data_IF_071042086998
#
_entry.id   IF_071042086998
#
_cell.length_a   1.000
_cell.length_b   1.000
_cell.length_c   1.000
_cell.angle_alpha   90.00
_cell.angle_beta   90.00
_cell.angle_gamma   90.00
#
_symmetry.space_group_name_H-M   'P 1'
#
loop_
_entity.id
_entity.type
_entity.pdbx_description
1 polymer ?
#
# COMPACT_ATOMS: atom_id res chain seq x y z
N UNK A 1 -31.50 12.39 41.76
CA UNK A 1 -30.62 13.61 42.55
C UNK A 1 -29.39 13.64 41.71
N UNK A 2 -28.70 14.44 41.55
CA UNK A 2 -28.71 15.69 41.01
C UNK A 2 -27.87 16.04 39.61
N UNK A 3 -28.00 16.56 38.31
CA UNK A 3 -27.76 17.58 37.68
C UNK A 3 -26.10 17.96 38.06
N UNK A 4 -25.43 17.86 36.81
CA UNK A 4 -25.27 19.70 36.01
C UNK A 4 -25.44 19.31 34.64
N UNK A 5 -25.94 20.05 34.22
CA UNK A 5 -26.54 20.66 33.32
C UNK A 5 -25.02 21.50 32.20
N UNK A 6 -25.28 21.56 31.06
CA UNK A 6 -24.97 22.88 30.14
C UNK A 6 -23.53 23.68 30.27
N UNK A 7 -23.17 24.10 29.23
CA UNK A 7 -23.58 24.67 28.01
C UNK A 7 -22.52 25.19 27.00
N UNK A 8 -22.73 25.63 25.48
CA UNK A 8 -21.89 26.24 24.99
C UNK A 8 -20.39 26.17 24.45
N UNK A 9 -20.30 25.80 23.13
CA UNK A 9 -20.77 26.28 21.91
C UNK A 9 -19.79 28.23 21.77
N UNK A 10 -18.84 27.47 20.77
CA UNK A 10 -18.74 28.60 19.17
C UNK A 10 -16.97 29.60 19.60
N UNK A 11 -16.67 29.66 18.36
CA UNK A 11 -15.10 30.49 18.06
C UNK A 11 -15.95 31.07 16.95
N UNK A 12 -15.39 32.36 16.35
CA UNK A 12 -14.32 33.26 16.35
C UNK A 12 -14.37 34.30 16.14
N UNK A 13 -13.44 35.52 16.84
CA UNK A 13 -13.85 36.45 17.10
C UNK A 13 -12.95 37.10 15.86
N UNK A 14 -13.47 37.44 14.63
CA UNK A 14 -12.67 38.96 13.76
C UNK A 14 -13.22 39.97 14.36
N UNK A 15 -11.80 40.49 14.01
CA UNK A 15 -12.07 42.07 13.68
C UNK A 15 -10.79 42.91 13.82
N UNK A 16 -10.46 44.29 13.65
CA UNK A 16 -10.63 44.63 12.37
C UNK A 16 -9.05 45.27 11.49
N UNK A 17 -9.14 45.85 10.74
CA UNK A 17 -9.16 47.57 9.99
C UNK A 17 -7.53 47.83 9.62
N UNK A 18 -7.64 48.47 8.89
CA UNK A 18 -7.05 49.91 8.62
C UNK A 18 -5.65 50.07 7.86
N UNK A 19 -5.03 50.00 6.95
CA UNK A 19 -4.39 51.46 6.63
C UNK A 19 -4.22 50.75 4.95
N UNK A 20 -4.93 52.43 4.20
CA UNK A 20 -4.16 53.03 2.97
C UNK A 20 -2.62 52.84 2.74
N UNK A 21 -2.14 53.07 1.44
CA UNK A 21 -0.69 53.27 1.32
C UNK A 21 -0.33 54.49 1.67
N UNK A 22 0.78 54.98 2.42
CA UNK A 22 2.01 56.00 2.43
C UNK A 22 2.35 56.51 1.40
N UNK A 23 1.58 57.06 0.37
CA UNK A 23 2.81 58.37 -0.65
C UNK A 23 3.68 59.38 0.43
N UNK A 24 4.78 59.33 0.05
CA UNK A 24 5.70 60.35 0.59
C UNK A 24 6.93 59.27 -0.07
N UNK A 25 7.36 60.26 -1.01
CA UNK A 25 8.46 61.02 -0.84
C UNK A 25 8.51 62.11 -2.15
N UNK A 26 8.12 63.47 -2.24
CA UNK A 26 8.08 64.33 -3.22
C UNK A 26 10.03 65.03 -2.70
N UNK A 27 10.75 64.43 -3.70
CA UNK A 27 12.00 65.82 -3.72
C UNK A 27 11.66 66.51 -4.07
N UNK A 28 11.70 67.57 -3.55
CA UNK A 28 11.80 69.03 -3.96
C UNK A 28 12.77 69.75 -4.19
N UNK A 29 13.30 69.79 -5.42
CA UNK A 29 13.95 70.78 -6.39
C UNK A 29 13.88 71.66 -6.90
N UNK A 30 14.43 72.87 -6.21
CA UNK A 30 14.12 74.40 -6.14
C UNK A 30 14.06 74.61 -8.10
N UNK A 31 13.40 75.74 -8.23
CA UNK A 31 13.40 76.11 -9.89
C UNK A 31 14.92 76.74 -10.46
N UNK A 32 15.97 76.31 -10.79
CA UNK A 32 16.88 76.88 -11.55
C UNK A 32 16.62 77.53 -13.08
N UNK A 33 16.57 78.43 -12.89
CA UNK A 33 16.12 79.60 -14.18
C UNK A 33 16.49 79.01 -15.72
N UNK A 34 16.38 78.59 -16.86
CA UNK A 34 16.80 78.12 -17.91
C UNK A 34 17.82 79.03 -18.53
N UNK A 35 18.81 79.63 -18.12
CA UNK A 35 19.48 80.56 -19.06
C UNK A 35 19.38 79.79 -20.91
N UNK A 36 18.92 81.22 -21.58
CA UNK A 36 18.30 80.64 -22.86
C UNK A 36 19.71 80.43 -24.05
N UNK A 37 19.70 79.32 -23.67
CA UNK A 37 20.72 78.59 -25.04
C UNK A 37 20.12 77.15 -25.53
N UNK A 38 18.76 77.31 -25.71
CA UNK A 38 17.99 76.54 -27.11
C UNK A 38 19.78 76.13 -28.53
N UNK A 39 20.05 75.16 -27.96
CA UNK A 39 20.51 74.78 -29.16
C UNK A 39 18.96 73.88 -30.01
N UNK A 40 19.20 75.01 -31.12
CA UNK A 40 17.84 74.64 -32.53
C UNK A 40 18.71 73.37 -32.70
N UNK A 41 18.09 72.00 -31.95
CA UNK A 41 18.36 70.56 -32.60
C UNK A 41 17.80 70.79 -34.48
N UNK A 42 18.13 70.43 -35.70
CA UNK A 42 17.21 70.79 -36.65
C UNK A 42 15.94 70.04 -36.75
N UNK A 43 15.13 70.31 -37.73
CA UNK A 43 14.16 69.55 -37.76
C UNK A 43 14.45 67.75 -38.19
N UNK A 44 15.44 67.91 -39.27
CA UNK A 44 15.62 66.64 -39.39
C UNK A 44 16.40 65.88 -38.45
N UNK A 45 16.97 66.07 -37.10
CA UNK A 45 17.67 65.40 -36.41
C UNK A 45 16.06 65.00 -35.26
N UNK A 46 14.90 65.53 -35.18
CA UNK A 46 14.35 65.18 -34.69
C UNK A 46 12.84 63.89 -35.19
N UNK A 47 13.15 64.34 -36.57
CA UNK A 47 12.73 63.09 -37.53
C UNK A 47 13.02 61.83 -37.15
N UNK A 48 14.58 61.97 -37.28
CA UNK A 48 15.92 60.37 -37.01
C UNK A 48 15.40 60.05 -35.38
N UNK A 49 15.11 60.84 -34.92
CA UNK A 49 14.63 60.36 -33.07
C UNK A 49 13.53 59.58 -33.40
N UNK A 50 12.55 60.36 -33.38
CA UNK A 50 11.05 59.77 -33.44
C UNK A 50 11.10 58.09 -34.78
N UNK A 51 11.83 58.48 -35.80
CA UNK A 51 11.86 57.05 -36.51
C UNK A 51 12.95 55.98 -36.29
N UNK A 52 13.59 56.09 -34.87
CA UNK A 52 13.93 55.27 -34.43
C UNK A 52 13.79 54.84 -32.89
N UNK A 53 12.78 55.67 -32.58
CA UNK A 53 12.23 55.30 -31.25
C UNK A 53 10.58 54.25 -32.05
N UNK A 54 10.47 54.66 -33.27
CA UNK A 54 9.02 54.07 -33.88
C UNK A 54 9.79 52.29 -34.17
N UNK A 55 10.90 52.21 -34.27
CA UNK A 55 11.79 51.05 -34.71
C UNK A 55 11.77 49.93 -33.49
N UNK A 56 12.51 50.56 -32.13
CA UNK A 56 12.46 49.70 -31.06
C UNK A 56 11.36 49.90 -30.28
N UNK A 57 9.86 50.82 -30.55
CA UNK A 57 9.01 50.15 -29.66
C UNK A 57 8.50 48.82 -31.00
N UNK A 58 8.87 48.57 -32.14
CA UNK A 58 8.56 48.00 -32.74
C UNK A 58 8.88 46.14 -32.58
N UNK A 59 10.18 46.45 -32.00
CA UNK A 59 11.45 45.01 -31.82
C UNK A 59 10.92 44.78 -30.47
N UNK A 60 10.51 46.10 -29.63
CA UNK A 60 10.15 45.26 -28.16
C UNK A 60 8.15 44.91 -28.35
N UNK A 61 8.03 45.19 -28.95
CA UNK A 61 6.42 44.45 -29.06
C UNK A 61 6.84 43.00 -30.16
N UNK A 62 7.49 42.89 -31.18
CA UNK A 62 8.36 41.81 -31.39
C UNK A 62 8.30 40.62 -30.10
N UNK A 63 9.29 41.24 -29.53
CA UNK A 63 10.23 39.83 -28.39
C UNK A 63 9.25 39.76 -27.75
N UNK A 64 7.90 40.61 -26.77
CA UNK A 64 6.84 40.50 -25.98
C UNK A 64 6.01 39.52 -26.62
N UNK A 65 5.59 39.48 -27.70
CA UNK A 65 5.00 38.48 -28.56
C UNK A 65 5.30 37.25 -28.59
N UNK A 66 6.87 37.26 -29.13
CA UNK A 66 7.19 36.01 -28.70
C UNK A 66 7.52 35.34 -27.63
N UNK A 67 7.81 35.92 -26.64
CA UNK A 67 7.76 35.64 -25.39
C UNK A 67 6.58 34.66 -24.58
N UNK A 68 5.80 35.46 -24.68
CA UNK A 68 4.15 34.90 -24.38
C UNK A 68 4.08 33.80 -25.46
N UNK A 69 4.05 33.71 -26.83
CA UNK A 69 4.27 32.94 -27.47
C UNK A 69 4.83 31.56 -26.71
N UNK A 70 6.16 31.36 -26.83
CA UNK A 70 6.73 30.61 -26.23
C UNK A 70 6.09 30.08 -24.64
N UNK A 71 5.50 31.33 -23.71
CA UNK A 71 5.13 30.65 -22.60
C UNK A 71 3.66 29.89 -22.67
N UNK A 72 3.32 30.37 -23.34
CA UNK A 72 2.07 29.73 -23.90
C UNK A 72 1.89 27.87 -24.29
N UNK A 73 3.55 28.27 -25.32
CA UNK A 73 3.64 26.76 -25.66
C UNK A 73 4.03 25.82 -24.53
N UNK A 74 4.82 26.35 -23.80
CA UNK A 74 5.58 25.45 -22.56
C UNK A 74 4.56 24.94 -21.61
N UNK A 75 3.56 26.32 -20.98
CA UNK A 75 2.21 25.41 -20.23
C UNK A 75 1.32 24.44 -21.19
N UNK A 76 1.47 24.65 -22.30
CA UNK A 76 0.14 23.36 -23.29
C UNK A 76 1.41 22.16 -23.23
N UNK A 77 2.16 22.25 -23.22
CA UNK A 77 3.27 21.09 -22.97
C UNK A 77 3.39 20.55 -21.87
N UNK A 78 3.13 20.97 -20.72
CA UNK A 78 3.43 20.38 -19.65
C UNK A 78 2.16 19.74 -19.44
N UNK A 79 1.13 20.77 -19.84
CA UNK A 79 -0.56 20.18 -18.77
C UNK A 79 -0.55 18.86 -19.29
N UNK A 80 -0.09 18.31 -21.14
CA UNK A 80 0.04 17.21 -21.68
C UNK A 80 0.43 16.22 -21.77
N UNK A 81 2.12 16.60 -21.01
CA UNK A 81 3.28 15.80 -20.57
C UNK A 81 2.60 14.93 -19.07
N UNK A 82 1.50 16.13 -17.93
CA UNK A 82 1.20 15.37 -16.64
C UNK A 82 0.09 14.14 -17.08
N UNK A 83 -1.02 14.62 -17.98
CA UNK A 83 -2.10 13.93 -18.49
C UNK A 83 -1.27 12.66 -18.74
N UNK A 84 -0.40 12.72 -19.91
CA UNK A 84 -0.05 11.14 -20.39
C UNK A 84 0.68 10.57 -19.56
N UNK A 85 1.62 10.65 -17.96
CA UNK A 85 2.16 10.47 -16.98
C UNK A 85 1.52 9.42 -16.50
N UNK A 86 -0.05 10.32 -16.04
CA UNK A 86 -0.87 10.05 -15.22
C UNK A 86 -1.84 8.97 -15.64
N UNK A 87 -1.99 8.66 -16.92
CA UNK A 87 -2.77 7.56 -17.90
C UNK A 87 -1.78 6.47 -17.55
N UNK A 88 -0.95 6.39 -17.50
CA UNK A 88 0.54 5.51 -17.68
C UNK A 88 0.70 4.78 -16.61
N UNK A 89 0.74 5.53 -15.57
CA UNK A 89 1.00 4.95 -13.81
C UNK A 89 -0.97 4.48 -13.59
N UNK A 90 -1.19 4.83 -14.10
CA UNK A 90 -3.10 4.01 -13.37
C UNK A 90 -3.22 3.06 -14.20
N UNK A 91 -2.87 3.27 -15.29
CA UNK A 91 -2.78 1.65 -15.91
C UNK A 91 -2.05 0.36 -15.75
N UNK A 92 -0.31 1.06 -15.54
CA UNK A 92 0.53 0.28 -14.47
C UNK A 92 -0.06 -0.48 -13.00
N UNK A 93 -0.80 0.51 -12.36
CA UNK A 93 -1.31 0.22 -11.12
C UNK A 93 -2.49 -0.82 -11.49
N UNK A 94 -3.72 -0.74 -12.76
CA UNK A 94 -4.28 -1.60 -12.60
C UNK A 94 -4.04 -2.96 -13.10
N UNK A 95 -2.80 -3.32 -14.01
CA UNK A 95 -2.47 -4.21 -14.51
C UNK A 95 -1.88 -5.17 -13.28
N UNK A 96 -0.68 -4.21 -12.81
CA UNK A 96 -0.45 -5.13 -10.97
C UNK A 96 -1.35 -5.37 -10.28
N UNK A 97 -2.36 -4.84 -10.31
CA UNK A 97 -3.40 -5.01 -9.40
C UNK A 97 -4.67 -6.39 -10.00
N UNK A 98 -4.50 -6.39 -11.42
CA UNK A 98 -5.33 -7.48 -12.37
C UNK A 98 -3.96 -8.83 -12.54
N UNK A 99 -3.09 -8.26 -12.07
CA UNK A 99 -1.52 -9.22 -12.19
C UNK A 99 -2.16 -10.27 -10.67
N UNK A 100 -1.98 -9.28 -9.40
CA UNK A 100 -2.30 -9.71 -8.53
C UNK A 100 -3.33 -10.56 -8.09
N UNK A 101 -4.85 -10.15 -8.76
CA UNK A 101 -6.34 -10.99 -8.64
C UNK A 101 -6.29 -12.20 -9.43
N UNK A 102 -5.04 -12.41 -10.25
CA UNK A 102 -5.74 -13.67 -11.13
C UNK A 102 -4.37 -14.58 -10.19
N UNK A 103 -3.86 -13.86 -9.43
CA UNK A 103 -2.83 -14.84 -8.63
C UNK A 103 -2.99 -15.52 -7.12
N UNK A 104 -3.86 -16.51 -7.80
CA UNK A 104 -4.75 -17.35 -6.87
C UNK A 104 -3.30 -18.26 -6.00
N UNK A 105 -2.66 -17.54 -4.79
CA UNK A 105 -1.66 -18.85 -3.94
C UNK A 105 -2.48 -20.26 -3.73
N UNK A 106 -1.82 -21.45 -4.56
CA UNK A 106 -2.16 -22.88 -4.16
C UNK A 106 -1.42 -23.03 -3.60
N UNK A 107 -1.74 -23.59 -2.73
CA UNK A 107 -0.91 -24.39 -1.23
C UNK A 107 -1.55 -25.93 -1.57
N UNK A 108 -0.64 -26.98 -1.88
CA UNK A 108 -0.93 -28.46 -2.43
C UNK A 108 -0.16 -28.94 -1.50
N UNK A 109 -1.13 -30.11 -0.46
CA UNK A 109 -0.16 -30.90 0.44
C UNK A 109 -1.15 -32.69 -0.28
N UNK A 110 -0.09 -33.20 -0.12
CA UNK A 110 -0.37 -34.38 -0.75
C UNK A 110 -0.35 -35.27 0.16
N UNK A 111 -0.78 -35.98 1.04
CA UNK A 111 -0.76 -37.15 1.65
C UNK A 111 -0.26 -38.41 1.32
N UNK A 112 0.24 -38.83 0.30
CA UNK A 112 1.11 -39.83 -0.34
C UNK A 112 2.47 -39.46 -0.44
N UNK A 113 3.42 -40.38 0.61
CA UNK A 113 4.74 -40.77 0.19
C UNK A 113 5.88 -39.81 0.17
N UNK A 114 6.07 -39.47 0.92
CA UNK A 114 7.44 -38.83 0.23
C UNK A 114 8.40 -39.25 0.09
N UNK A 115 8.86 -39.08 -1.49
CA UNK A 115 9.69 -39.84 -2.05
C UNK A 115 11.14 -39.76 -2.02
N UNK A 116 11.26 -39.10 -0.19
CA UNK A 116 12.81 -39.19 0.21
C UNK A 116 12.92 -39.74 1.17
N UNK A 117 14.27 -39.94 1.24
CA UNK A 117 14.74 -40.34 2.27
C UNK A 117 14.70 -39.43 3.74
N UNK A 118 13.60 -38.77 4.52
CA UNK A 118 13.87 -37.44 4.88
C UNK A 118 14.27 -37.67 6.32
N UNK A 119 15.11 -37.04 6.58
CA UNK A 119 15.93 -35.90 7.59
C UNK A 119 14.97 -35.37 7.85
N UNK A 120 14.63 -35.12 9.25
CA UNK A 120 13.20 -34.23 9.38
C UNK A 120 13.91 -32.74 10.54
N UNK A 121 15.17 -32.12 10.47
CA UNK A 121 16.04 -31.25 11.16
C UNK A 121 15.61 -30.62 11.70
N UNK A 122 14.51 -29.72 11.53
CA UNK A 122 13.72 -28.63 11.71
C UNK A 122 12.15 -29.09 12.84
N UNK A 123 11.76 -28.68 13.71
CA UNK A 123 10.89 -28.56 14.56
C UNK A 123 10.34 -27.19 14.76
N UNK A 124 8.71 -27.29 14.46
CA UNK A 124 7.63 -26.22 14.92
C UNK A 124 6.54 -26.58 15.78
N UNK A 125 6.56 -25.70 17.16
CA UNK A 125 5.31 -26.29 17.60
C UNK A 125 4.10 -25.29 17.40
N UNK A 126 3.12 -25.82 17.25
CA UNK A 126 1.94 -24.69 16.88
C UNK A 126 0.61 -24.79 18.36
N UNK A 127 0.37 -24.20 18.77
CA UNK A 127 -1.66 -23.81 19.31
C UNK A 127 -2.12 -24.01 18.36
N UNK A 128 -3.24 -24.63 18.00
CA UNK A 128 -4.29 -24.63 17.06
C UNK A 128 -5.45 -25.02 17.36
N UNK A 129 -6.80 -23.59 16.97
CA UNK A 129 -7.81 -23.71 17.55
C UNK A 129 -8.87 -23.93 16.54
N UNK A 130 -9.36 -25.44 16.25
CA UNK A 130 -10.36 -25.41 15.04
C UNK A 130 -12.04 -24.78 15.82
N UNK A 131 -12.96 -24.78 15.13
CA UNK A 131 -14.36 -24.89 14.91
C UNK A 131 -14.78 -26.46 14.92
N UNK A 132 -15.29 -27.21 16.06
CA UNK A 132 -15.89 -28.17 16.07
C UNK A 132 -17.03 -28.62 14.68
N UNK A 133 -17.41 -29.67 14.06
CA UNK A 133 -17.93 -29.82 12.99
C UNK A 133 -17.97 -29.31 12.12
N UNK A 134 -17.13 -27.88 11.62
CA UNK A 134 -16.97 -27.24 10.41
C UNK A 134 -15.32 -27.19 10.04
N UNK A 135 -15.82 -27.64 8.60
CA UNK A 135 -14.32 -27.89 7.68
C UNK A 135 -13.87 -26.22 7.09
N UNK A 136 -12.90 -26.38 7.68
CA UNK A 136 -11.51 -25.86 7.27
C UNK A 136 -10.54 -25.76 6.47
N UNK A 137 -10.00 -24.84 5.88
CA UNK A 137 -9.31 -25.15 4.78
C UNK A 137 -7.97 -24.35 4.85
N UNK A 138 -6.76 -25.66 5.02
CA UNK A 138 -5.47 -24.16 5.17
C UNK A 138 -4.93 -24.50 3.85
N UNK A 139 -4.92 -23.29 2.93
CA UNK A 139 -4.62 -23.84 1.84
C UNK A 139 -5.87 -24.45 0.46
N UNK A 140 -4.95 -25.63 0.15
CA UNK A 140 -5.94 -26.24 -0.24
C UNK A 140 -6.56 -27.72 0.41
N UNK A 141 -6.28 -27.63 1.44
CA UNK A 141 -5.79 -28.84 2.53
C UNK A 141 -7.25 -28.75 3.00
N UNK A 142 -8.12 -30.09 3.32
CA UNK A 142 -9.14 -29.83 3.86
C UNK A 142 -9.21 -29.89 5.19
N UNK A 143 -9.44 -29.94 6.09
CA UNK A 143 -9.55 -29.92 7.65
C UNK A 143 -10.78 -30.20 8.46
N UNK A 144 -11.15 -31.14 8.87
CA UNK A 144 -12.31 -31.00 9.94
C UNK A 144 -11.81 -31.78 11.08
N UNK A 145 -12.42 -31.27 12.31
CA UNK A 145 -12.84 -31.54 13.21
C UNK A 145 -14.16 -31.85 13.86
N UNK A 146 -14.00 -33.51 14.40
CA UNK A 146 -15.74 -33.51 14.85
C UNK A 146 -15.15 -34.27 16.49
N UNK A 147 -15.73 -33.57 17.81
CA UNK A 147 -16.06 -33.73 18.67
C UNK A 147 -16.78 -34.99 18.88
N UNK A 148 -16.54 -36.21 20.01
CA UNK A 148 -17.63 -37.22 20.37
C UNK A 148 -17.21 -37.63 21.41
N UNK A 149 -17.43 -36.87 22.74
CA UNK A 149 -17.17 -37.48 23.96
C UNK A 149 -15.78 -36.62 24.26
N UNK A 150 -14.76 -37.72 24.94
CA UNK A 150 -13.48 -37.26 25.52
C UNK A 150 -12.73 -37.24 24.46
N UNK A 151 -13.05 -37.74 22.91
CA UNK A 151 -12.17 -38.23 21.69
C UNK A 151 -12.72 -37.37 20.61
N UNK A 152 -11.70 -36.34 19.59
CA UNK A 152 -11.72 -35.85 18.48
C UNK A 152 -11.82 -36.77 17.27
N UNK A 153 -12.33 -36.54 16.28
CA UNK A 153 -11.82 -37.54 15.31
C UNK A 153 -11.29 -36.08 13.95
N UNK A 154 -9.72 -36.05 13.73
CA UNK A 154 -9.42 -34.99 13.03
C UNK A 154 -8.97 -35.98 11.75
N UNK A 155 -9.54 -35.38 10.86
CA UNK A 155 -9.49 -35.53 9.09
C UNK A 155 -8.57 -34.51 8.42
N UNK A 156 -7.70 -34.71 7.84
CA UNK A 156 -6.40 -33.70 7.19
C UNK A 156 -6.67 -33.74 6.08
N UNK A 157 -7.17 -33.88 4.91
CA UNK A 157 -7.11 -33.78 3.50
C UNK A 157 -7.43 -35.29 3.36
N UNK A 158 -6.94 -36.33 3.01
CA UNK A 158 -7.36 -37.85 3.15
C UNK A 158 -7.15 -38.57 4.23
N UNK A 159 -6.25 -38.62 5.45
CA UNK A 159 -6.25 -39.01 6.16
C UNK A 159 -6.85 -38.78 7.65
N UNK A 160 -7.61 -39.72 8.11
CA UNK A 160 -8.36 -39.43 9.30
C UNK A 160 -7.64 -40.42 10.58
N UNK A 161 -7.81 -39.26 11.49
CA UNK A 161 -7.24 -39.92 13.07
C UNK A 161 -8.24 -40.12 14.26
N UNK A 162 -8.12 -40.82 14.76
CA UNK A 162 -9.01 -40.22 16.05
C UNK A 162 -8.33 -40.11 17.42
N UNK A 163 -7.92 -39.23 17.72
CA UNK A 163 -7.61 -38.73 19.00
C UNK A 163 -7.91 -38.11 20.28
N UNK A 164 -7.27 -38.83 21.14
CA UNK A 164 -8.06 -38.81 23.04
C UNK A 164 -7.39 -37.17 23.28
N UNK A 165 -8.04 -36.88 24.82
CA UNK A 165 -7.35 -35.97 24.99
C UNK A 165 -6.09 -36.06 26.16
N UNK A 166 -5.68 -35.39 25.79
CA UNK A 166 -3.92 -35.50 26.19
C UNK A 166 -2.69 -36.24 25.76
N UNK A 167 -3.54 -37.44 24.34
CA UNK A 167 -2.57 -38.44 23.84
C UNK A 167 -2.04 -37.62 22.14
N UNK A 168 -0.71 -37.62 22.15
CA UNK A 168 -0.36 -37.32 21.08
C UNK A 168 0.03 -38.39 19.98
N UNK A 169 -0.48 -38.57 18.55
CA UNK A 169 -0.57 -38.95 17.43
C UNK A 169 0.26 -38.66 16.62
N UNK A 170 0.65 -39.57 15.75
CA UNK A 170 1.46 -39.27 14.26
C UNK A 170 1.18 -39.55 13.14
N UNK A 171 0.57 -38.07 11.98
CA UNK A 171 0.19 -38.73 10.97
C UNK A 171 1.02 -39.31 10.56
N UNK A 172 1.02 -39.51 8.62
CA UNK A 172 1.51 -40.19 8.01
C UNK A 172 2.80 -39.06 7.49
N UNK A 173 4.16 -39.10 7.33
CA UNK A 173 5.15 -38.35 6.62
C UNK A 173 3.80 -37.97 5.16
N UNK A 174 3.90 -36.62 4.92
CA UNK A 174 3.32 -35.88 3.71
C UNK A 174 4.02 -35.12 3.12
N UNK A 175 3.59 -34.58 1.67
CA UNK A 175 4.71 -33.41 0.88
C UNK A 175 3.67 -32.34 0.85
N UNK A 176 4.45 -31.46 1.05
CA UNK A 176 3.93 -30.31 0.84
C UNK A 176 4.39 -29.36 -0.29
N UNK A 177 3.70 -28.90 -1.25
CA UNK A 177 4.20 -27.68 -2.45
C UNK A 177 3.50 -26.92 -2.47
N UNK A 178 3.81 -25.72 -1.69
CA UNK A 178 3.87 -24.32 -1.85
C UNK A 178 4.10 -23.58 -3.41
N UNK A 179 2.55 -23.26 -3.80
CA UNK A 179 2.44 -22.84 -5.47
C UNK A 179 2.26 -21.40 -5.58
N UNK A 180 2.51 -20.52 -6.38
CA UNK A 180 1.86 -19.47 -6.36
C UNK A 180 2.31 -18.61 -7.51
N UNK A 181 1.07 -18.44 -8.70
CA UNK A 181 0.85 -18.13 -9.81
C UNK A 181 1.01 -19.44 -10.91
N UNK A 182 1.10 -20.48 -10.30
CA UNK A 182 1.50 -22.19 -11.07
C UNK A 182 3.04 -22.26 -10.86
N UNK A 183 3.60 -21.53 -10.49
CA UNK A 183 5.10 -21.68 -10.13
C UNK A 183 5.09 -22.40 -8.86
N UNK A 184 6.15 -23.38 -8.35
CA UNK A 184 6.54 -23.94 -7.60
C UNK A 184 7.57 -23.10 -6.60
N UNK A 185 7.17 -22.57 -5.75
CA UNK A 185 8.03 -21.36 -4.41
C UNK A 185 8.76 -22.47 -3.37
N UNK A 186 7.97 -23.28 -3.12
CA UNK A 186 8.83 -24.10 -1.86
C UNK A 186 8.48 -25.87 -2.10
N UNK A 187 8.92 -26.65 -1.84
CA UNK A 187 8.40 -28.08 -1.70
C UNK A 187 8.95 -28.42 -0.21
N UNK A 188 8.48 -29.02 0.35
CA UNK A 188 8.66 -29.73 1.96
C UNK A 188 7.89 -31.12 2.40
N UNK A 189 8.88 -31.49 3.11
CA UNK A 189 8.41 -33.07 3.57
C UNK A 189 7.77 -32.77 5.44
N UNK A 190 6.90 -32.95 5.57
CA UNK A 190 6.33 -32.90 7.23
C UNK A 190 6.29 -34.11 7.79
N UNK A 191 6.57 -34.14 9.06
CA UNK A 191 5.66 -35.25 9.86
C UNK A 191 4.82 -34.58 11.15
N UNK A 192 3.49 -34.31 10.95
CA UNK A 192 3.18 -34.10 12.36
C UNK A 192 2.78 -35.13 13.55
N UNK A 193 3.00 -34.48 14.54
CA UNK A 193 2.15 -34.90 15.85
C UNK A 193 1.07 -34.14 16.49
N UNK A 194 -0.03 -34.58 16.81
CA UNK A 194 -1.13 -33.89 16.94
C UNK A 194 -1.81 -33.99 18.45
N UNK A 195 -1.79 -33.36 19.16
CA UNK A 195 -2.26 -33.71 20.43
C UNK A 195 -3.58 -33.15 20.70
N UNK A 196 -4.73 -33.30 20.97
CA UNK A 196 -5.76 -33.31 21.19
C UNK A 196 -6.19 -32.37 22.89
N UNK A 197 -5.98 -31.10 23.39
CA UNK A 197 -6.04 -30.31 24.40
C UNK A 197 -6.95 -30.18 24.87
N UNK A 198 -8.65 -30.60 24.40
CA UNK A 198 -10.01 -30.19 25.09
C UNK A 198 -10.50 -29.11 24.21
N UNK A 199 -10.87 -28.82 24.59
CA UNK A 199 -12.73 -27.46 24.28
C UNK A 199 -11.49 -26.21 25.19
N UNK A 200 -11.81 -25.42 24.50
CA UNK A 200 -11.53 -23.52 24.79
C UNK A 200 -12.36 -23.19 24.25
N UNK A 201 -12.90 -22.15 24.23
CA UNK A 201 -13.89 -20.99 24.26
C UNK A 201 -14.61 -21.86 23.13
N UNK A 202 -15.14 -22.43 22.87
CA UNK A 202 -16.17 -23.43 22.09
C UNK A 202 -15.67 -23.73 21.19
N UNK A 203 -13.93 -24.22 20.97
CA UNK A 203 -13.29 -24.37 19.62
C UNK A 203 -12.63 -25.31 20.70
N UNK A 204 -11.94 -26.32 19.54
CA UNK A 204 -11.31 -27.62 20.13
C UNK A 204 -9.51 -26.97 19.62
N UNK A 205 -9.09 -27.21 20.92
CA UNK A 205 -7.45 -26.28 21.17
C UNK A 205 -7.17 -28.11 20.72
N UNK A 206 -6.18 -28.22 19.88
CA UNK A 206 -4.91 -28.97 19.29
C UNK A 206 -3.51 -28.34 19.70
N UNK A 207 -2.13 -29.06 20.30
CA UNK A 207 -0.60 -29.08 19.97
C UNK A 207 -0.27 -29.56 19.03
N UNK A 208 0.35 -28.94 18.11
CA UNK A 208 0.48 -29.76 16.55
C UNK A 208 2.47 -29.38 16.67
N UNK A 209 2.83 -30.51 16.78
CA UNK A 209 4.58 -30.63 16.71
C UNK A 209 4.40 -31.22 15.30
N UNK A 210 4.80 -30.10 13.95
CA UNK A 210 5.75 -30.30 12.87
C UNK A 210 6.81 -30.61 12.50
N UNK A 211 7.68 -31.47 12.34
CA UNK A 211 8.85 -32.03 11.64
C UNK A 211 8.73 -31.61 10.31
N UNK A 212 9.85 -30.78 10.13
CA UNK A 212 9.81 -30.16 8.72
C UNK A 212 11.49 -30.92 8.08
N UNK A 213 11.40 -31.07 6.49
CA UNK A 213 12.89 -31.07 6.39
C UNK A 213 13.37 -29.87 5.54
N UNK A 214 13.30 -28.49 5.35
CA UNK A 214 13.11 -27.13 5.32
C UNK A 214 12.82 -26.50 6.32
N UNK A 215 13.77 -25.35 6.65
CA UNK A 215 13.35 -24.15 8.05
C UNK A 215 11.87 -23.88 7.86
N UNK A 216 10.93 -23.40 9.03
CA UNK A 216 9.43 -23.42 8.97
C UNK A 216 9.35 -22.40 8.00
N UNK A 217 7.81 -22.49 7.51
CA UNK A 217 7.77 -20.71 6.38
C UNK A 217 7.86 -19.45 7.44
N UNK A 218 8.59 -18.78 6.71
CA UNK A 218 8.27 -16.75 7.48
C UNK A 218 6.81 -16.96 7.71
N UNK A 219 6.58 -15.85 8.45
CA UNK A 219 5.48 -15.39 9.21
C UNK A 219 4.75 -14.69 8.25
N UNK A 220 4.82 -14.10 7.30
CA UNK A 220 4.07 -13.53 6.24
C UNK A 220 3.65 -15.04 4.93
N UNK A 221 4.11 -16.00 4.88
CA UNK A 221 3.55 -16.79 4.27
C UNK A 221 2.65 -17.89 5.36
N UNK A 222 2.84 -18.09 6.29
CA UNK A 222 1.74 -18.72 7.41
C UNK A 222 0.31 -17.92 7.09
N UNK A 223 0.66 -16.48 7.38
CA UNK A 223 -0.60 -16.03 7.39
C UNK A 223 -1.70 -15.83 6.27
N UNK A 224 -0.86 -16.19 5.01
CA UNK A 224 -1.42 -16.93 4.22
C UNK A 224 -2.26 -18.33 4.12
N UNK A 225 -1.83 -19.06 4.32
CA UNK A 225 -2.37 -20.30 4.44
C UNK A 225 -3.03 -20.56 5.95
N UNK A 226 -2.89 -19.74 6.70
CA UNK A 226 -4.45 -19.91 8.01
C UNK A 226 -5.41 -19.22 7.83
N UNK A 227 -6.56 -20.05 7.71
CA UNK A 227 -7.82 -19.43 7.56
C UNK A 227 -8.67 -18.22 8.93
N UNK A 228 -9.50 -17.80 8.48
CA UNK A 228 -10.24 -16.69 9.83
C UNK A 228 -11.08 -17.62 10.17
N UNK A 229 -11.32 -18.95 10.09
CA UNK A 229 -12.24 -19.81 11.05
C UNK A 229 -11.29 -20.40 12.03
N UNK A 230 -10.13 -20.73 11.92
CA UNK A 230 -9.03 -21.16 12.67
C UNK A 230 -7.91 -19.97 13.29
N UNK A 231 -7.19 -20.42 14.57
CA UNK A 231 -6.74 -19.60 15.17
C UNK A 231 -5.33 -20.58 15.08
N UNK A 232 -3.78 -20.24 14.64
CA UNK A 232 -2.68 -21.23 14.80
C UNK A 232 -1.81 -19.70 15.28
N UNK A 233 -1.24 -20.33 16.20
CA UNK A 233 -0.10 -19.55 16.93
C UNK A 233 0.99 -20.66 17.70
N UNK A 234 2.32 -19.70 16.85
CA UNK A 234 3.74 -20.60 17.65
C UNK A 234 3.66 -20.26 19.27
N UNK A 235 4.22 -21.92 19.45
CA UNK A 235 4.79 -21.64 20.81
C UNK A 235 6.34 -21.51 21.13
#
# INVERSE_FOLDING_TARGET
MAEDKENNVSPPSETPGEAAPREEEVQKETPVAPSPDAAVISEEERQKIIGEERRRVKEEQKLQEEAVKTYKMDHKNDRKKKFGFFKGLLLLIVLIVAAVAVGYLTFDAYGNQSPWGNSYPYVATYDVLLPDSSEVFFGNVQVLAVSSGNDVTLKIGNERQILSIGTPVEFQPAHMTVKMYGLIWRENDYHLTVTYRGLVQNQLDFLISARTSEPPMSSWMTGLIVPSKATVRPV
#
